data_IF_717993444094
#
_entry.id   IF_717993444094
#
_cell.length_a   1.000
_cell.length_b   1.000
_cell.length_c   1.000
_cell.angle_alpha   90.00
_cell.angle_beta   90.00
_cell.angle_gamma   90.00
#
_symmetry.space_group_name_H-M   'P 1'
#
loop_
_entity.id
_entity.type
_entity.pdbx_description
1 polymer ?
#
# COMPACT_ATOMS: atom_id res chain seq x y z
N UNK A 1 36.94 -16.43 14.89
CA UNK A 1 36.81 -15.54 15.83
C UNK A 1 35.67 -14.60 15.24
N UNK A 2 34.72 -14.83 15.86
CA UNK A 2 33.22 -14.20 15.60
C UNK A 2 32.94 -13.03 15.49
N UNK A 3 32.77 -12.46 14.63
CA UNK A 3 32.70 -11.29 14.48
C UNK A 3 30.99 -10.75 14.95
N UNK A 4 31.02 -10.03 16.09
CA UNK A 4 29.88 -9.66 16.38
C UNK A 4 29.25 -8.19 15.81
N UNK A 5 27.72 -8.46 15.53
CA UNK A 5 26.67 -7.92 15.01
C UNK A 5 27.01 -6.33 15.34
N UNK A 6 28.24 -5.40 16.38
CA UNK A 6 28.13 -4.21 16.83
C UNK A 6 29.32 -3.51 16.58
N UNK A 7 29.95 -4.10 15.72
CA UNK A 7 31.42 -3.40 15.58
C UNK A 7 31.52 -2.35 14.40
N UNK A 8 30.50 -1.89 14.06
CA UNK A 8 30.51 -0.69 13.48
C UNK A 8 30.40 0.29 14.01
N UNK A 9 30.31 0.77 15.43
CA UNK A 9 30.53 2.12 16.07
C UNK A 9 31.96 1.67 16.29
N UNK A 10 32.70 0.92 16.28
CA UNK A 10 34.08 1.13 16.78
C UNK A 10 35.18 1.99 15.85
N UNK A 11 34.59 1.43 14.78
CA UNK A 11 35.49 2.42 13.38
C UNK A 11 35.36 4.04 13.55
N UNK A 12 34.38 4.41 14.13
CA UNK A 12 33.89 5.87 13.96
C UNK A 12 34.94 7.11 14.64
N UNK A 13 36.24 6.41 15.44
CA UNK A 13 36.79 7.37 16.03
C UNK A 13 37.59 8.29 15.43
N UNK A 14 38.07 7.47 14.21
CA UNK A 14 39.04 8.41 13.70
C UNK A 14 38.88 8.99 12.29
N UNK A 15 37.82 9.37 11.53
CA UNK A 15 37.37 9.89 10.69
C UNK A 15 36.45 11.12 11.09
N UNK A 16 36.41 12.28 10.26
CA UNK A 16 36.16 13.80 10.45
C UNK A 16 34.47 13.37 10.17
N UNK A 17 33.73 13.99 10.96
CA UNK A 17 32.00 13.79 10.56
C UNK A 17 31.35 14.28 9.30
N UNK A 18 32.31 15.09 8.46
CA UNK A 18 32.03 14.78 6.85
C UNK A 18 32.07 13.96 6.24
N UNK A 19 32.94 13.33 6.34
CA UNK A 19 33.53 11.86 6.04
C UNK A 19 32.15 10.68 6.26
N UNK A 20 32.02 10.96 7.61
CA UNK A 20 30.82 10.14 8.11
C UNK A 20 29.65 10.42 7.82
N UNK A 21 29.22 10.95 7.46
CA UNK A 21 28.14 11.55 6.70
C UNK A 21 28.26 11.06 5.65
N UNK A 22 28.99 11.39 4.93
CA UNK A 22 29.06 11.30 2.85
C UNK A 22 29.13 9.72 2.67
N UNK A 23 29.66 8.86 3.78
CA UNK A 23 29.76 7.09 4.06
C UNK A 23 28.26 6.84 4.24
N UNK A 24 27.37 7.79 5.21
CA UNK A 24 26.06 6.73 5.67
C UNK A 24 25.19 7.42 4.40
N UNK A 25 25.42 8.89 3.63
CA UNK A 25 24.79 9.23 2.64
C UNK A 25 24.83 8.06 1.41
N UNK A 26 25.63 7.48 1.10
CA UNK A 26 26.13 6.52 -0.08
C UNK A 26 25.66 5.07 0.27
N UNK A 27 25.29 4.93 1.57
CA UNK A 27 24.79 3.88 2.40
C UNK A 27 23.22 3.77 2.18
N UNK A 28 22.55 4.84 2.05
CA UNK A 28 21.26 5.24 1.62
C UNK A 28 21.02 5.05 0.38
N UNK A 29 21.47 5.56 -0.34
CA UNK A 29 21.66 6.26 -1.81
C UNK A 29 21.86 4.32 -2.40
N UNK A 30 22.71 3.18 -2.49
CA UNK A 30 22.74 1.94 -2.54
C UNK A 30 21.55 1.11 -2.01
N UNK A 31 21.02 1.58 -0.81
CA UNK A 31 19.31 0.80 -0.01
C UNK A 31 18.36 1.19 -1.06
N UNK A 32 17.88 2.78 -1.19
CA UNK A 32 17.28 3.19 -2.69
C UNK A 32 17.07 2.77 -3.70
N UNK A 33 18.40 2.34 -3.95
CA UNK A 33 18.59 1.47 -5.33
C UNK A 33 17.93 0.22 -5.56
N UNK A 34 18.31 -0.52 -4.10
CA UNK A 34 18.03 -1.69 -4.04
C UNK A 34 16.21 -1.43 -3.68
N UNK A 35 15.73 -0.65 -2.81
CA UNK A 35 14.49 -0.76 -3.03
C UNK A 35 13.67 -0.77 -4.23
N UNK A 36 14.34 0.61 -5.29
CA UNK A 36 13.62 0.48 -6.36
C UNK A 36 13.60 -0.78 -7.16
N UNK A 37 14.51 -1.27 -7.22
CA UNK A 37 14.68 -2.82 -7.92
C UNK A 37 13.70 -4.00 -7.36
N UNK A 38 13.34 -4.07 -5.83
CA UNK A 38 12.63 -5.05 -5.50
C UNK A 38 11.17 -4.22 -6.12
N UNK A 39 10.90 -2.90 -5.83
CA UNK A 39 10.02 -2.82 -6.33
C UNK A 39 9.37 -2.73 -7.79
N UNK A 40 10.20 -2.62 -8.60
CA UNK A 40 10.15 -2.99 -10.04
C UNK A 40 9.78 -4.53 -10.61
N UNK A 41 10.43 -5.34 -9.84
CA UNK A 41 10.27 -6.94 -9.31
C UNK A 41 8.93 -6.95 -8.99
N UNK A 42 8.63 -6.53 -7.80
CA UNK A 42 7.04 -6.64 -7.34
C UNK A 42 6.23 -6.08 -7.93
N UNK A 43 6.53 -5.23 -8.91
CA UNK A 43 5.36 -4.61 -9.80
C UNK A 43 5.41 -6.03 -11.33
N UNK A 44 6.27 -6.38 -11.87
CA UNK A 44 6.37 -7.37 -12.90
C UNK A 44 5.09 -8.49 -12.07
N UNK A 45 5.71 -8.94 -11.02
CA UNK A 45 5.07 -10.30 -10.00
C UNK A 45 3.64 -10.06 -10.07
N UNK A 46 3.09 -8.68 -10.22
CA UNK A 46 1.85 -8.22 -9.59
C UNK A 46 1.19 -8.61 -11.41
N UNK A 47 1.87 -8.15 -12.36
CA UNK A 47 0.97 -8.18 -13.85
C UNK A 47 1.11 -9.51 -14.34
N UNK A 48 1.80 -10.58 -13.77
CA UNK A 48 1.75 -11.90 -14.33
C UNK A 48 0.31 -12.52 -13.07
N UNK A 49 0.31 -12.13 -12.16
CA UNK A 49 -0.56 -12.58 -10.97
C UNK A 49 -2.13 -12.14 -12.37
N UNK A 50 -2.19 -10.92 -12.51
CA UNK A 50 -3.34 -10.41 -13.04
C UNK A 50 -3.77 -11.31 -14.51
N UNK A 51 -2.66 -11.28 -15.21
CA UNK A 51 -2.67 -12.41 -16.17
C UNK A 51 -2.89 -13.58 -16.07
N UNK A 52 -2.60 -13.85 -14.71
CA UNK A 52 -3.05 -15.53 -14.72
C UNK A 52 -4.43 -15.80 -14.21
N UNK A 53 -5.00 -14.79 -13.78
CA UNK A 53 -6.60 -14.51 -13.01
C UNK A 53 -7.25 -14.80 -14.16
N UNK A 54 -7.42 -14.71 -15.13
CA UNK A 54 -8.37 -15.25 -16.75
C UNK A 54 -9.63 -14.39 -16.56
N UNK A 55 -9.66 -12.71 -16.41
CA UNK A 55 -10.92 -11.69 -15.79
C UNK A 55 -10.71 -11.86 -14.22
N UNK A 56 -10.47 -12.42 -13.27
CA UNK A 56 -10.37 -12.15 -12.13
C UNK A 56 -9.50 -10.47 -11.57
N UNK A 57 -10.73 -9.59 -10.76
CA UNK A 57 -10.07 -8.21 -10.87
C UNK A 57 -9.45 -8.69 -9.96
N UNK A 58 -8.74 -7.11 -9.81
CA UNK A 58 -7.24 -6.62 -9.38
C UNK A 58 -7.52 -6.70 -7.64
N UNK A 59 -8.81 -5.43 -7.34
CA UNK A 59 -9.06 -5.01 -6.02
C UNK A 59 -9.43 -6.18 -5.25
N UNK A 60 -8.88 -6.86 -4.46
CA UNK A 60 -9.26 -7.67 -3.11
C UNK A 60 -8.93 -6.89 -1.78
N UNK A 61 -9.78 -6.13 -0.96
CA UNK A 61 -9.78 -5.53 0.52
C UNK A 61 -9.13 -6.36 1.36
N UNK A 62 -9.85 -7.35 1.49
CA UNK A 62 -9.29 -8.60 2.70
C UNK A 62 -7.87 -9.05 1.79
N UNK A 63 -7.63 -9.41 0.86
CA UNK A 63 -6.43 -9.88 0.61
C UNK A 63 -5.37 -9.00 1.14
N UNK A 64 -5.70 -7.62 0.55
CA UNK A 64 -4.87 -6.29 1.30
C UNK A 64 -4.41 -6.28 2.83
N UNK A 65 -5.57 -6.00 3.48
CA UNK A 65 -5.49 -6.10 4.83
C UNK A 65 -4.96 -7.58 5.63
N UNK A 66 -4.81 -8.66 5.03
CA UNK A 66 -4.46 -10.09 5.16
C UNK A 66 -2.61 -9.77 4.98
N UNK A 67 -2.23 -9.12 3.78
CA UNK A 67 -1.06 -8.65 3.62
C UNK A 67 -0.37 -8.37 4.71
N UNK A 68 -1.01 -6.25 4.96
CA UNK A 68 -0.91 -5.75 6.15
C UNK A 68 -0.38 -6.54 6.90
N UNK A 69 -1.54 -6.76 8.08
CA UNK A 69 -1.35 -8.09 9.04
C UNK A 69 -0.05 -8.41 9.33
N UNK A 70 0.35 -9.59 8.27
CA UNK A 70 1.37 -10.72 7.94
C UNK A 70 2.50 -10.10 8.01
N UNK A 71 2.57 -8.81 7.44
CA UNK A 71 4.10 -7.87 7.22
C UNK A 71 4.40 -7.16 8.72
N UNK A 72 2.93 -6.59 9.55
CA UNK A 72 3.60 -6.56 10.92
C UNK A 72 3.84 -7.21 11.91
N UNK A 73 3.45 -7.98 11.87
CA UNK A 73 3.30 -9.40 12.32
C UNK A 73 5.32 -10.13 12.45
N UNK A 74 5.34 -9.97 11.23
CA UNK A 74 6.59 -10.21 10.47
C UNK A 74 8.19 -9.52 10.99
N UNK A 75 7.63 -8.33 10.90
CA UNK A 75 8.11 -6.99 11.00
C UNK A 75 8.17 -7.43 12.86
N UNK A 76 7.84 -7.44 13.42
CA UNK A 76 8.15 -7.59 15.35
C UNK A 76 8.61 -9.14 15.32
N UNK A 77 8.55 -10.20 14.53
CA UNK A 77 8.96 -11.10 14.44
C UNK A 77 10.76 -11.48 14.54
N UNK A 78 10.81 -10.60 13.53
CA UNK A 78 11.85 -10.38 12.54
C UNK A 78 13.07 -9.40 13.55
N UNK A 79 12.07 -8.32 14.64
CA UNK A 79 12.92 -7.06 15.58
C UNK A 79 13.32 -6.18 14.71
N UNK A 80 12.23 -5.90 13.85
CA UNK A 80 12.59 -4.36 12.87
C UNK A 80 11.83 -3.57 13.21
N UNK A 81 12.29 -2.84 13.44
CA UNK A 81 12.06 -1.28 14.42
C UNK A 81 11.43 -0.52 13.35
N UNK A 82 10.26 -0.88 12.83
CA UNK A 82 9.18 -0.34 11.98
C UNK A 82 7.51 -0.57 12.67
N UNK A 83 7.27 0.66 12.89
CA UNK A 83 5.51 0.93 13.64
C UNK A 83 4.91 -0.05 12.66
N UNK A 84 3.63 -0.28 12.93
CA UNK A 84 2.88 -0.27 12.24
C UNK A 84 1.58 0.25 11.16
N UNK A 85 1.64 1.65 11.59
CA UNK A 85 1.55 2.35 10.75
C UNK A 85 3.06 2.98 9.30
N UNK A 86 3.95 2.65 9.92
CA UNK A 86 5.11 2.81 8.44
C UNK A 86 4.83 1.84 7.87
N UNK A 87 4.51 0.67 8.06
CA UNK A 87 4.12 -0.25 7.45
C UNK A 87 2.69 -0.16 6.61
N UNK A 88 1.94 0.09 7.23
CA UNK A 88 1.11 0.03 6.43
C UNK A 88 1.02 1.52 5.20
N UNK A 89 1.39 2.32 5.91
CA UNK A 89 1.33 3.53 4.77
C UNK A 89 2.67 3.18 3.58
N UNK A 90 3.37 2.38 3.75
CA UNK A 90 4.44 2.08 2.57
C UNK A 90 3.68 1.01 1.65
N UNK A 91 3.18 0.24 2.27
CA UNK A 91 2.30 -1.12 1.38
C UNK A 91 1.09 -0.65 1.01
N UNK A 92 0.02 0.35 1.43
CA UNK A 92 -0.71 1.06 0.94
C UNK A 92 -0.65 1.57 -0.17
N UNK A 93 0.55 2.15 -0.90
CA UNK A 93 0.99 3.53 -1.71
C UNK A 93 1.62 2.09 -2.29
N UNK A 94 2.18 1.21 -2.70
CA UNK A 94 2.92 -0.09 -3.52
C UNK A 94 0.91 -0.87 -4.35
N UNK A 95 0.59 -0.84 -3.46
CA UNK A 95 -0.51 -1.61 -3.53
C UNK A 95 -1.84 -0.62 -4.32
N UNK A 96 -1.63 0.65 -3.85
CA UNK A 96 -2.66 1.48 -4.93
C UNK A 96 -2.06 1.44 -6.55
N UNK A 97 -0.32 1.55 -6.53
CA UNK A 97 0.59 2.05 -7.99
C UNK A 97 0.24 0.39 -8.71
N UNK A 98 0.17 -0.62 -7.55
CA UNK A 98 -0.04 -1.99 -8.40
C UNK A 98 -1.37 -1.73 -9.23
N UNK A 99 -2.42 -1.34 -8.54
CA UNK A 99 -3.52 -1.44 -8.59
C UNK A 99 -4.11 -0.38 -10.27
N UNK A 100 -3.57 0.94 -9.76
CA UNK A 100 -3.60 1.70 -10.87
C UNK A 100 -3.03 1.07 -12.44
N UNK A 101 -1.85 0.48 -12.10
CA UNK A 101 -1.07 0.20 -13.29
C UNK A 101 -1.81 -1.09 -13.90
N UNK A 102 -2.78 -1.84 -13.35
CA UNK A 102 -3.28 -3.46 -13.55
C UNK A 102 -4.58 -2.92 -14.18
N UNK A 103 -5.60 -2.03 -13.81
CA UNK A 103 -6.69 -1.62 -14.07
C UNK A 103 -6.97 -0.06 -14.56
N UNK A 104 -6.58 -0.07 -16.14
CA UNK A 104 -7.06 1.34 -16.51
C UNK A 104 -8.11 2.37 -15.94
N UNK A 105 -8.86 1.45 -15.20
CA UNK A 105 -10.45 1.97 -14.79
C UNK A 105 -11.20 1.33 -13.12
N UNK A 106 -10.40 1.51 -11.88
CA UNK A 106 -11.09 1.21 -11.05
C UNK A 106 -11.91 2.24 -10.81
N UNK A 107 -13.36 2.35 -11.19
CA UNK A 107 -14.42 3.11 -11.03
C UNK A 107 -15.22 2.71 -9.34
N UNK A 108 -14.86 3.70 -8.76
CA UNK A 108 -15.15 3.66 -7.40
C UNK A 108 -16.45 4.93 -6.94
N UNK A 109 -17.60 4.12 -6.31
CA UNK A 109 -18.73 5.40 -5.90
C UNK A 109 -18.68 5.87 -4.65
N UNK A 110 -18.52 7.13 -4.76
CA UNK A 110 -17.70 7.81 -2.98
C UNK A 110 -19.00 8.58 -2.54
N UNK A 111 -19.08 8.50 -1.10
CA UNK A 111 -19.88 9.44 -0.66
C UNK A 111 -18.86 10.84 -0.13
N UNK A 112 -19.05 11.98 -0.42
CA UNK A 112 -18.24 12.70 0.13
C UNK A 112 -17.46 13.12 1.16
N UNK A 113 -17.99 12.53 2.55
CA UNK A 113 -17.88 12.03 4.12
C UNK A 113 -16.55 11.73 3.99
N UNK A 114 -16.45 10.95 3.08
CA UNK A 114 -15.54 9.68 3.05
C UNK A 114 -14.54 9.85 2.27
N UNK A 115 -14.70 10.49 1.25
CA UNK A 115 -13.20 11.19 0.22
C UNK A 115 -11.81 11.18 0.72
N UNK A 116 -11.56 11.69 1.59
CA UNK A 116 -10.40 11.66 2.67
C UNK A 116 -9.87 10.51 2.99
N UNK A 117 -10.95 9.30 3.26
CA UNK A 117 -9.99 8.17 3.54
C UNK A 117 -10.11 7.00 1.96
N UNK A 118 -11.06 7.10 1.56
CA UNK A 118 -11.03 6.62 -0.06
C UNK A 118 -9.58 7.63 -1.00
N UNK A 119 -8.91 8.79 -0.96
CA UNK A 119 -7.84 9.52 -1.48
C UNK A 119 -7.17 8.69 -0.93
N UNK A 120 -6.46 8.57 0.58
CA UNK A 120 -5.37 8.00 1.62
C UNK A 120 -5.41 6.60 0.72
N UNK A 121 -6.64 5.55 1.23
CA UNK A 121 -6.79 4.53 0.45
C UNK A 121 -5.84 3.87 -0.96
N UNK A 122 -7.10 4.62 -1.60
CA UNK A 122 -6.77 4.40 -3.01
C UNK A 122 -5.46 4.97 -3.68
N UNK A 123 -5.43 6.13 -3.25
CA UNK A 123 -3.99 7.20 -3.95
C UNK A 123 -4.23 7.01 -5.32
N UNK A 124 -3.03 6.61 -6.24
CA UNK A 124 -3.37 7.25 -7.45
C UNK A 124 -4.22 6.37 -8.40
N UNK A 125 -4.78 5.63 -8.08
CA UNK A 125 -5.86 4.37 -8.05
C UNK A 125 -6.69 5.27 -8.20
N UNK A 126 -7.09 5.72 -7.26
CA UNK A 126 -8.54 6.53 -6.91
C UNK A 126 -9.23 7.19 -8.82
N UNK A 127 -10.32 6.79 -9.54
CA UNK A 127 -10.96 7.11 -9.64
C UNK A 127 -12.77 7.21 -9.37
N UNK A 128 -13.18 8.55 -8.70
CA UNK A 128 -14.40 8.36 -8.06
C UNK A 128 -15.22 9.82 -8.80
N UNK A 129 -16.67 8.56 -8.59
CA UNK A 129 -17.92 9.10 -8.93
C UNK A 129 -18.52 9.76 -7.88
N UNK A 130 -18.80 10.92 -7.32
CA UNK A 130 -19.28 11.24 -6.06
C UNK A 130 -20.71 11.27 -5.61
N UNK A 131 -21.85 10.82 -4.85
CA UNK A 131 -23.08 10.94 -4.86
C UNK A 131 -23.23 11.36 -3.04
N UNK A 132 -23.94 11.87 -2.70
CA UNK A 132 -23.94 12.29 -0.99
C UNK A 132 -25.34 11.50 -0.53
N UNK A 133 -25.95 11.15 -1.84
CA UNK A 133 -27.58 9.95 -1.27
C UNK A 133 -26.54 8.35 -1.18
N UNK A 134 -26.89 7.36 -0.43
CA UNK A 134 -26.31 6.35 -0.43
C UNK A 134 -27.35 5.16 -1.65
N UNK A 135 -28.74 5.27 -1.89
CA UNK A 135 -29.34 4.94 -2.71
C UNK A 135 -28.57 5.50 -4.33
N UNK A 136 -28.40 6.49 -4.39
CA UNK A 136 -27.83 6.42 -5.62
C UNK A 136 -26.83 5.91 -5.80
N UNK A 137 -25.34 5.77 -4.48
CA UNK A 137 -24.32 4.90 -4.95
C UNK A 137 -24.66 3.79 -5.32
N UNK A 138 -25.48 2.94 -4.26
CA UNK A 138 -25.80 1.44 -4.55
C UNK A 138 -26.70 1.14 -6.08
N UNK A 139 -27.12 1.94 -6.78
CA UNK A 139 -27.81 2.35 -8.03
C UNK A 139 -26.36 2.22 -8.47
N UNK A 140 -25.56 2.95 -8.79
CA UNK A 140 -24.51 2.79 -9.19
C UNK A 140 -23.69 1.29 -9.66
N UNK A 141 -23.68 0.60 -8.33
CA UNK A 141 -22.81 -1.27 -8.23
C UNK A 141 -23.82 -1.81 -8.81
N UNK A 142 -25.37 -1.84 -8.78
CA UNK A 142 -26.09 -2.41 -9.16
C UNK A 142 -26.14 -2.77 -10.33
N UNK A 143 -25.99 -1.36 -10.94
CA UNK A 143 -25.88 -1.53 -12.55
C UNK A 143 -24.41 -1.66 -13.16
N UNK A 144 -23.71 -1.79 -12.34
CA UNK A 144 -22.58 -2.14 -12.90
C UNK A 144 -21.54 -1.24 -13.48
N UNK A 145 -22.25 0.46 -13.03
CA UNK A 145 -21.52 1.51 -13.39
C UNK A 145 -20.26 1.81 -12.92
N UNK A 146 -19.99 1.19 -11.27
CA UNK A 146 -18.85 1.23 -10.83
C UNK A 146 -18.77 -0.24 -10.00
N UNK A 147 -17.65 -0.71 -9.57
CA UNK A 147 -17.98 -2.31 -8.86
C UNK A 147 -18.05 -2.00 -7.21
N UNK A 148 -17.19 -0.92 -6.78
CA UNK A 148 -17.16 -0.48 -5.36
C UNK A 148 -17.40 0.66 -4.96
N UNK A 149 -18.80 0.87 -3.95
CA UNK A 149 -18.57 1.99 -3.42
C UNK A 149 -17.94 2.22 -1.71
N UNK A 150 -18.01 3.57 -1.53
CA UNK A 150 -16.97 4.03 -0.09
C UNK A 150 -18.49 4.64 0.38
N UNK A 151 -18.37 4.32 1.42
CA UNK A 151 -20.07 4.89 2.35
C UNK A 151 -19.10 5.31 3.54
N UNK A 152 -20.24 5.99 4.64
CA UNK A 152 -19.74 6.47 5.77
C UNK A 152 -20.16 5.09 6.17
N UNK A 153 -19.24 5.10 7.52
CA UNK A 153 -19.85 3.99 8.34
C UNK A 153 -21.02 3.85 9.18
N UNK A 154 -21.93 4.71 9.69
CA UNK A 154 -22.21 5.42 10.61
C UNK A 154 -23.69 5.10 9.95
N UNK A 155 -24.18 4.22 9.04
CA UNK A 155 -25.67 3.94 9.07
C UNK A 155 -25.55 2.08 9.09
N UNK A 156 -27.15 2.18 8.98
CA UNK A 156 -27.60 0.82 9.35
C UNK A 156 -26.65 -0.03 8.11
N UNK A 157 -25.61 -1.05 8.73
CA UNK A 157 -25.29 -2.25 8.08
C UNK A 157 -26.07 -3.01 7.31
N UNK A 158 -27.33 -2.89 7.61
CA UNK A 158 -28.61 -4.04 7.55
C UNK A 158 -28.87 -4.08 5.85
N UNK A 159 -29.01 -2.49 5.56
CA UNK A 159 -29.42 -1.81 3.89
C UNK A 159 -28.28 -2.39 3.16
N UNK A 160 -26.89 -2.93 3.72
CA UNK A 160 -26.03 -2.69 2.52
C UNK A 160 -25.85 -4.65 2.72
N UNK A 161 -26.41 -4.88 3.33
CA UNK A 161 -26.08 -6.74 3.56
C UNK A 161 -27.73 -7.38 2.27
N UNK A 162 -28.53 -6.49 2.05
CA UNK A 162 -29.40 -6.74 1.41
C UNK A 162 -29.34 -6.75 -0.02
#
# INVERSE_FOLDING_TARGET
MALGKDDWFRRLGTLGMSEDLNQLRDAIDRLDSEILQALAKRMQLSDQVIAAKKGAFAFRPGREAALVRQLVANSKANGQDLSPAVILGVWRQIMAASLSRQNGDLAVAVHPSVMPAAAWHMGSALVATNHDQLDLLLAMVASGQCRYALVPADGDQQALLE
#
